data_IF_137402858094
#
_entry.id   IF_137402858094
#
_cell.length_a   1.000
_cell.length_b   1.000
_cell.length_c   1.000
_cell.angle_alpha   90.00
_cell.angle_beta   90.00
_cell.angle_gamma   90.00
#
_symmetry.space_group_name_H-M   'P 1'
#
loop_
_entity.id
_entity.type
_entity.pdbx_description
1 polymer ?
#
# COMPACT_ATOMS: atom_id res chain seq x y z
N UNK A 1 19.85 9.80 20.42
CA UNK A 1 18.79 9.27 19.33
C UNK A 1 17.73 9.72 18.31
N UNK A 2 18.38 9.51 17.48
CA UNK A 2 17.57 10.43 16.09
C UNK A 2 17.41 9.18 15.16
N UNK A 3 16.89 8.33 15.63
CA UNK A 3 16.34 6.99 14.92
C UNK A 3 15.24 7.44 13.65
N UNK A 4 15.70 8.46 13.16
CA UNK A 4 15.06 9.36 11.71
C UNK A 4 15.09 8.72 10.79
N UNK A 5 14.89 8.03 9.68
CA UNK A 5 14.50 7.83 8.55
C UNK A 5 14.88 9.06 7.87
N UNK A 6 15.86 9.38 7.07
CA UNK A 6 16.44 10.25 6.33
C UNK A 6 15.37 9.94 5.34
N UNK A 7 14.90 11.65 4.57
CA UNK A 7 13.84 11.55 3.63
C UNK A 7 13.54 10.66 2.51
N UNK A 8 14.66 10.71 1.96
CA UNK A 8 15.31 10.35 0.73
C UNK A 8 15.79 8.46 1.12
N UNK A 9 15.80 8.22 2.10
CA UNK A 9 16.28 6.77 2.63
C UNK A 9 14.78 5.65 2.51
N UNK A 10 15.86 4.66 1.88
CA UNK A 10 14.84 3.30 1.69
C UNK A 10 15.12 2.60 3.27
N UNK A 11 14.19 3.28 4.17
CA UNK A 11 13.58 2.53 5.50
C UNK A 11 14.03 0.90 5.82
N UNK A 12 13.32 0.37 5.35
CA UNK A 12 13.40 -0.87 5.36
C UNK A 12 12.37 -1.60 3.80
N UNK A 13 12.78 -2.79 3.57
CA UNK A 13 11.90 -3.90 2.74
C UNK A 13 10.56 -4.61 3.29
N UNK A 14 9.73 -4.10 3.22
CA UNK A 14 8.35 -4.70 3.84
C UNK A 14 7.81 -5.76 2.89
N UNK A 15 8.00 -7.10 2.80
CA UNK A 15 7.22 -8.36 2.38
C UNK A 15 5.71 -8.38 2.87
N UNK A 16 5.06 -8.46 1.96
CA UNK A 16 3.64 -8.23 2.16
C UNK A 16 2.80 -9.51 1.03
N UNK A 17 2.03 -10.01 1.70
CA UNK A 17 1.25 -11.14 1.66
C UNK A 17 0.05 -10.55 0.65
N UNK A 18 -0.30 -11.41 -0.12
CA UNK A 18 -1.12 -11.32 -1.03
C UNK A 18 -2.25 -9.98 -0.37
N UNK A 19 -2.80 -11.43 0.79
CA UNK A 19 -4.34 -10.56 1.13
C UNK A 19 -3.44 -9.10 1.93
N UNK A 20 -2.65 -8.72 2.62
CA UNK A 20 -1.91 -7.55 2.93
C UNK A 20 -1.91 -6.66 1.97
N UNK A 21 -1.45 -7.30 0.82
CA UNK A 21 -0.80 -6.44 -0.79
C UNK A 21 -2.54 -5.66 -1.41
N UNK A 22 -3.20 -6.49 -1.11
CA UNK A 22 -4.60 -5.70 -1.41
C UNK A 22 -5.44 -5.18 -0.70
N UNK A 23 -4.99 -5.00 0.67
CA UNK A 23 -5.57 -4.48 1.39
C UNK A 23 -5.37 -3.12 1.35
N UNK A 24 -3.46 -3.05 1.47
CA UNK A 24 -2.68 -1.92 1.25
C UNK A 24 -2.97 -1.08 0.32
N UNK A 25 -2.86 -1.61 -0.79
CA UNK A 25 -3.09 -0.88 -2.03
C UNK A 25 -4.71 -0.20 -2.25
N UNK A 26 -5.74 -1.03 -1.64
CA UNK A 26 -7.26 -1.10 -1.63
C UNK A 26 -7.34 0.74 -0.26
N UNK A 27 -6.62 0.53 0.63
CA UNK A 27 -6.70 1.17 1.52
C UNK A 27 -5.94 2.76 1.11
N UNK A 28 -4.76 2.71 -0.01
CA UNK A 28 -4.54 3.83 -0.41
C UNK A 28 -5.26 4.35 -1.50
N UNK A 29 -5.30 3.62 -2.03
CA UNK A 29 -6.82 4.14 -3.60
C UNK A 29 -7.70 4.98 -2.73
N UNK A 30 -8.23 4.54 -2.05
CA UNK A 30 -9.80 5.12 -1.30
C UNK A 30 -9.50 6.42 -0.92
N UNK A 31 -7.93 6.19 -0.09
CA UNK A 31 -7.17 7.43 0.73
C UNK A 31 -7.09 8.51 -0.34
N UNK A 32 -6.16 8.55 -1.37
CA UNK A 32 -5.92 8.83 -2.24
C UNK A 32 -7.08 10.05 -3.32
N UNK A 33 -8.19 8.85 -3.77
CA UNK A 33 -9.43 9.42 -4.09
C UNK A 33 -9.98 10.28 -3.51
N UNK A 34 -10.32 10.06 -1.90
CA UNK A 34 -10.69 11.10 -0.97
C UNK A 34 -9.93 12.31 -0.80
N UNK A 35 -8.79 12.45 -1.13
CA UNK A 35 -7.92 13.56 -1.31
C UNK A 35 -7.91 14.70 -1.89
N UNK A 36 -8.37 15.86 -0.71
CA UNK A 36 -8.66 17.36 -1.84
C UNK A 36 -7.83 18.24 -2.07
N UNK A 37 -8.20 19.12 -3.13
CA UNK A 37 -7.12 19.92 -3.58
C UNK A 37 -6.02 20.71 -2.62
N UNK A 38 -6.21 21.00 -1.05
CA UNK A 38 -5.91 21.57 -0.71
C UNK A 38 -4.49 20.43 0.07
N UNK A 39 -4.87 19.11 -0.28
CA UNK A 39 -3.47 17.70 0.37
C UNK A 39 -2.80 17.32 -1.16
N UNK A 40 -2.45 18.56 -1.83
CA UNK A 40 -1.88 17.87 -2.94
C UNK A 40 -0.39 17.19 -2.36
N UNK A 41 0.21 17.64 -1.72
CA UNK A 41 1.56 16.89 -0.90
C UNK A 41 1.18 15.90 -0.18
N UNK A 42 0.17 15.71 0.30
CA UNK A 42 0.07 13.96 0.67
C UNK A 42 -0.73 13.46 -0.42
N UNK A 43 -1.34 13.83 -1.58
CA UNK A 43 -2.09 13.19 -2.34
C UNK A 43 -0.45 12.90 -3.75
N UNK A 44 0.44 13.40 -3.69
CA UNK A 44 1.47 13.00 -4.21
C UNK A 44 2.60 11.71 -3.45
N UNK A 45 2.44 11.90 -2.30
CA UNK A 45 3.11 10.91 -1.56
C UNK A 45 2.50 9.52 -2.24
N UNK A 46 1.14 9.78 -1.31
CA UNK A 46 0.72 8.45 -1.98
C UNK A 46 0.43 8.01 -3.32
N UNK A 47 0.35 8.85 -4.04
CA UNK A 47 0.70 8.52 -5.26
C UNK A 47 2.25 7.84 -6.05
N UNK A 48 3.23 8.42 -5.23
CA UNK A 48 4.60 7.94 -5.33
C UNK A 48 4.77 6.45 -4.77
N UNK A 49 3.85 6.16 -3.39
CA UNK A 49 3.91 4.77 -2.69
C UNK A 49 3.12 3.87 -3.81
N UNK A 50 1.70 4.14 -4.29
CA UNK A 50 1.06 3.17 -5.43
C UNK A 50 2.05 2.91 -6.47
N UNK A 51 2.83 3.51 -7.59
CA UNK A 51 3.45 3.26 -8.29
C UNK A 51 4.20 2.34 -8.05
N UNK A 52 4.78 2.12 -6.47
CA UNK A 52 5.39 1.16 -5.91
C UNK A 52 5.21 -0.38 -6.31
N UNK A 53 3.93 -0.31 -6.31
CA UNK A 53 2.60 -1.39 -6.23
C UNK A 53 2.34 -1.84 -7.40
N UNK A 54 1.93 -3.43 -7.32
CA UNK A 54 1.44 -4.23 -8.68
C UNK A 54 0.07 -2.99 -9.00
N UNK A 55 -0.11 -2.91 -10.11
CA UNK A 55 -1.12 -2.79 -10.56
C UNK A 55 -2.34 -3.30 -10.74
N UNK A 56 -3.11 -1.96 -11.05
CA UNK A 56 -4.88 -2.30 -10.30
C UNK A 56 -5.22 -3.57 -10.67
N UNK A 57 -5.08 -4.29 -11.77
CA UNK A 57 -5.85 -5.59 -12.36
C UNK A 57 -5.10 -6.68 -11.66
N UNK A 58 -3.55 -6.31 -11.41
CA UNK A 58 -3.14 -7.57 -10.94
C UNK A 58 -3.54 -7.91 -9.18
N UNK A 59 -3.44 -6.17 -8.40
CA UNK A 59 -4.48 -6.72 -7.39
C UNK A 59 -5.71 -7.17 -7.30
N UNK A 60 -6.72 -6.20 -7.99
CA UNK A 60 -8.07 -7.00 -8.08
C UNK A 60 -7.94 -8.88 -8.69
N UNK A 61 -7.52 -9.20 -9.38
CA UNK A 61 -7.46 -10.63 -9.08
C UNK A 61 -7.12 -11.70 -7.55
N UNK A 62 -6.67 -10.90 -6.99
CA UNK A 62 -6.55 -11.56 -5.73
C UNK A 62 -7.55 -12.28 -5.12
N UNK A 63 -8.08 -13.08 -4.78
CA UNK A 63 -8.97 -13.45 -3.87
C UNK A 63 -8.59 -13.48 -2.37
N UNK A 64 -9.38 -12.15 -1.53
CA UNK A 64 -8.82 -11.87 -0.33
C UNK A 64 -9.54 -13.05 0.67
N UNK A 65 -10.90 -13.56 0.06
CA UNK A 65 -11.24 -14.55 1.42
C UNK A 65 -10.54 -15.96 1.03
N UNK A 66 -9.94 -16.47 -0.09
CA UNK A 66 -9.54 -17.72 0.07
C UNK A 66 -7.67 -17.51 0.81
N UNK A 67 -7.41 -16.05 0.43
CA UNK A 67 -6.13 -15.88 0.82
C UNK A 67 -5.98 -16.04 2.19
N UNK A 68 -7.13 -15.21 2.88
CA UNK A 68 -7.28 -14.77 4.38
C UNK A 68 -7.26 -16.57 5.33
N UNK A 69 -8.47 -17.25 4.50
CA UNK A 69 -8.37 -18.63 5.06
C UNK A 69 -7.13 -19.37 4.98
N UNK A 70 -6.14 -19.15 3.89
CA UNK A 70 -4.88 -19.82 3.65
C UNK A 70 -4.44 -19.21 4.76
N UNK A 71 -4.07 -17.99 5.67
CA UNK A 71 -3.45 -17.03 6.13
C UNK A 71 -3.67 -17.90 7.83
N UNK A 72 -4.99 -17.61 7.72
CA UNK A 72 -5.49 -18.55 8.83
C UNK A 72 -5.10 -20.14 9.30
N UNK A 73 -4.48 -21.25 8.29
CA UNK A 73 -4.01 -22.26 8.39
C UNK A 73 -2.60 -22.44 8.49
N UNK A 74 -1.93 -21.53 8.77
CA UNK A 74 -0.28 -21.42 8.70
C UNK A 74 0.54 -21.52 10.12
#
# INVERSE_FOLDING_TARGET
>A
MDDLIAPDETAYRLELTAAQLKIVHTALKSLFDDLGHEERDVASVVQAVLAKLPGEHEIRAIDLSRELRRGDAA
#
